data_IF_033445868001
#
_entry.id   IF_033445868001
#
_cell.length_a   1.000
_cell.length_b   1.000
_cell.length_c   1.000
_cell.angle_alpha   90.00
_cell.angle_beta   90.00
_cell.angle_gamma   90.00
#
_symmetry.space_group_name_H-M   'P 1'
#
loop_
_entity.id
_entity.type
_entity.pdbx_description
1 polymer ?
#
# COMPACT_ATOMS: atom_id res chain seq x y z
N UNK A 1 9.11 -39.84 -8.49
CA UNK A 1 8.20 -41.26 -8.75
C UNK A 1 7.83 -41.05 -10.09
N UNK A 2 9.28 -41.57 -10.91
CA UNK A 2 9.41 -41.21 -12.35
C UNK A 2 10.01 -42.37 -13.19
N UNK A 3 10.38 -43.36 -12.24
CA UNK A 3 11.23 -44.29 -13.05
C UNK A 3 10.78 -45.44 -13.31
N UNK A 4 9.43 -45.79 -13.72
CA UNK A 4 8.67 -46.59 -14.14
C UNK A 4 8.38 -46.77 -15.55
N UNK A 5 8.25 -45.74 -16.19
CA UNK A 5 7.74 -45.84 -18.05
C UNK A 5 9.44 -45.90 -18.16
N UNK A 6 10.27 -45.05 -18.16
CA UNK A 6 12.11 -45.44 -18.60
C UNK A 6 12.31 -47.36 -18.54
N UNK A 7 11.85 -47.82 -17.42
CA UNK A 7 12.11 -49.25 -17.22
C UNK A 7 11.33 -50.23 -18.43
N UNK A 8 10.05 -49.80 -18.45
CA UNK A 8 8.95 -50.27 -19.21
C UNK A 8 9.52 -50.12 -20.95
N UNK A 9 10.21 -49.23 -21.35
CA UNK A 9 10.89 -48.90 -22.63
C UNK A 9 11.89 -49.87 -22.86
N UNK A 10 12.94 -49.84 -21.99
CA UNK A 10 13.80 -50.59 -22.01
C UNK A 10 13.33 -52.07 -21.77
N UNK A 11 12.79 -52.97 -21.04
CA UNK A 11 12.06 -54.17 -21.53
C UNK A 11 11.57 -54.48 -22.42
N UNK A 12 10.73 -53.54 -23.12
CA UNK A 12 10.39 -53.25 -24.61
C UNK A 12 11.20 -54.03 -25.71
N UNK A 13 12.15 -52.78 -25.47
CA UNK A 13 13.52 -52.43 -26.13
C UNK A 13 14.14 -53.96 -26.37
N UNK A 14 14.14 -54.70 -25.13
CA UNK A 14 15.22 -55.85 -25.11
C UNK A 14 14.28 -56.86 -25.34
N UNK A 15 12.92 -57.06 -25.37
CA UNK A 15 11.85 -58.24 -25.99
C UNK A 15 12.22 -58.05 -27.70
N UNK A 16 12.16 -57.02 -27.90
CA UNK A 16 12.20 -56.89 -29.34
C UNK A 16 13.35 -57.18 -30.04
N UNK A 17 14.76 -56.87 -29.47
CA UNK A 17 15.87 -57.12 -30.08
C UNK A 17 16.39 -58.69 -29.70
N UNK A 18 15.73 -59.26 -28.57
CA UNK A 18 15.56 -60.71 -28.47
C UNK A 18 15.13 -61.66 -29.49
N UNK A 19 13.94 -61.12 -29.93
CA UNK A 19 13.09 -62.22 -31.06
C UNK A 19 13.76 -62.08 -31.93
N UNK A 20 14.37 -60.07 -32.45
CA UNK A 20 15.28 -60.43 -33.74
C UNK A 20 16.41 -61.68 -33.74
N UNK A 21 16.95 -61.70 -32.62
CA UNK A 21 18.24 -62.27 -32.40
C UNK A 21 17.36 -64.13 -32.73
N UNK A 22 16.28 -64.47 -32.86
CA UNK A 22 15.84 -65.79 -32.80
C UNK A 22 15.69 -66.10 -34.46
N UNK A 23 15.28 -64.78 -34.86
CA UNK A 23 14.89 -65.22 -36.22
C UNK A 23 16.22 -65.07 -37.64
N UNK A 24 17.38 -64.80 -36.85
CA UNK A 24 18.63 -64.36 -37.77
C UNK A 24 19.34 -65.68 -37.57
N UNK A 25 19.66 -66.61 -36.35
CA UNK A 25 19.86 -67.61 -36.16
C UNK A 25 19.34 -68.89 -36.80
N UNK A 26 17.72 -68.70 -37.32
CA UNK A 26 16.77 -69.47 -38.22
C UNK A 26 17.98 -69.64 -39.45
N UNK A 27 18.18 -68.71 -40.26
CA UNK A 27 18.74 -68.46 -41.52
C UNK A 27 20.03 -68.93 -41.98
N UNK A 28 20.91 -69.59 -41.06
CA UNK A 28 22.59 -70.27 -41.39
C UNK A 28 22.41 -71.54 -41.48
N UNK A 29 21.36 -71.91 -42.31
CA UNK A 29 21.29 -73.25 -42.76
C UNK A 29 20.87 -73.68 -44.26
N UNK A 30 21.86 -74.03 -44.93
CA UNK A 30 21.46 -74.36 -46.60
C UNK A 30 22.07 -73.71 -47.79
N UNK A 31 23.40 -73.64 -48.16
CA UNK A 31 23.88 -73.55 -49.10
C UNK A 31 25.40 -74.37 -48.77
N UNK A 32 25.22 -75.46 -48.92
CA UNK A 32 26.64 -76.08 -49.89
C UNK A 32 25.64 -77.99 -50.17
N UNK A 33 25.42 -77.38 -51.78
CA UNK A 33 25.06 -78.03 -52.79
C UNK A 33 25.89 -78.17 -53.38
N UNK A 34 26.85 -78.69 -52.93
CA UNK A 34 28.75 -78.93 -54.51
C UNK A 34 27.57 -80.63 -55.27
N UNK A 35 27.49 -79.79 -56.50
CA UNK A 35 26.67 -80.57 -57.57
C UNK A 35 28.18 -81.24 -57.80
N UNK A 36 28.98 -82.42 -58.09
CA UNK A 36 29.66 -82.80 -58.91
C UNK A 36 29.26 -83.55 -59.76
N UNK A 37 29.38 -82.71 -61.13
CA UNK A 37 29.23 -83.12 -62.27
C UNK A 37 30.28 -84.26 -63.17
N UNK A 38 29.71 -85.47 -63.21
CA UNK A 38 30.41 -86.51 -63.88
C UNK A 38 29.82 -86.51 -65.23
N UNK A 39 30.79 -87.00 -66.10
CA UNK A 39 30.79 -86.70 -67.85
C UNK A 39 29.50 -88.08 -67.82
N UNK A 40 28.86 -87.86 -69.14
CA UNK A 40 27.51 -88.45 -69.26
C UNK A 40 27.10 -90.05 -69.69
N UNK A 41 26.54 -90.63 -69.58
CA UNK A 41 26.13 -91.89 -69.97
C UNK A 41 24.52 -91.91 -70.03
N UNK A 42 23.54 -90.99 -70.46
CA UNK A 42 22.24 -91.35 -71.06
C UNK A 42 21.71 -90.05 -71.05
N UNK A 43 21.44 -89.48 -72.07
CA UNK A 43 20.36 -88.55 -71.97
C UNK A 43 19.61 -88.36 -70.94
N UNK A 44 19.47 -87.02 -69.93
CA UNK A 44 18.66 -86.93 -68.88
C UNK A 44 17.09 -86.43 -69.47
N UNK A 45 16.25 -87.65 -69.31
CA UNK A 45 14.80 -87.17 -69.38
C UNK A 45 14.73 -85.58 -69.22
N UNK A 46 14.12 -85.14 -70.82
CA UNK A 46 13.88 -83.44 -70.92
C UNK A 46 12.88 -82.79 -69.53
N UNK A 47 12.07 -84.08 -69.36
CA UNK A 47 11.40 -84.01 -67.80
C UNK A 47 11.70 -83.69 -66.53
N UNK A 48 12.81 -84.90 -66.47
CA UNK A 48 13.96 -84.59 -65.11
C UNK A 48 14.65 -83.52 -65.22
N UNK A 49 15.52 -82.78 -65.64
CA UNK A 49 15.83 -81.34 -66.31
C UNK A 49 15.32 -80.79 -65.83
N UNK A 50 14.24 -80.29 -66.45
CA UNK A 50 12.72 -79.59 -65.88
C UNK A 50 12.38 -79.60 -64.88
N UNK A 51 12.10 -80.77 -64.17
CA UNK A 51 12.10 -80.58 -62.72
C UNK A 51 12.82 -80.23 -62.06
N UNK A 52 14.24 -80.54 -61.99
CA UNK A 52 15.32 -80.09 -61.37
C UNK A 52 15.35 -78.54 -61.39
N UNK A 53 15.33 -77.75 -62.96
CA UNK A 53 15.35 -76.65 -63.06
C UNK A 53 14.27 -75.63 -62.30
N UNK A 54 12.74 -76.46 -62.32
CA UNK A 54 11.75 -75.69 -61.57
C UNK A 54 11.87 -75.95 -60.28
N UNK A 55 11.97 -77.25 -59.72
CA UNK A 55 11.96 -77.49 -58.51
C UNK A 55 13.69 -76.24 -57.45
N UNK A 56 14.68 -76.01 -58.07
CA UNK A 56 15.73 -75.30 -57.83
C UNK A 56 15.42 -73.88 -58.19
N UNK A 57 14.43 -73.36 -59.12
CA UNK A 57 13.40 -72.18 -59.28
C UNK A 57 12.69 -71.85 -57.81
N UNK A 58 11.60 -72.96 -57.81
CA UNK A 58 10.59 -72.52 -56.57
C UNK A 58 11.19 -73.19 -55.32
N UNK A 59 12.93 -73.11 -55.28
CA UNK A 59 14.04 -72.76 -53.75
C UNK A 59 14.40 -71.53 -53.46
N UNK A 60 14.66 -70.86 -55.05
CA UNK A 60 15.35 -69.73 -54.83
C UNK A 60 14.16 -68.96 -55.26
N UNK A 61 12.83 -68.95 -55.05
CA UNK A 61 12.03 -68.46 -55.00
C UNK A 61 11.41 -68.61 -53.54
N UNK A 62 11.89 -69.65 -52.92
CA UNK A 62 10.97 -69.67 -51.25
C UNK A 62 12.06 -68.89 -50.89
N UNK A 63 13.80 -69.31 -51.12
CA UNK A 63 14.76 -67.93 -50.09
C UNK A 63 14.40 -66.64 -50.50
N UNK A 64 13.98 -66.08 -51.93
CA UNK A 64 14.12 -64.84 -51.72
C UNK A 64 12.93 -64.14 -51.16
N UNK A 65 12.10 -65.38 -50.88
CA UNK A 65 10.22 -64.72 -50.08
C UNK A 65 10.96 -64.36 -48.27
N UNK A 66 11.46 -65.59 -47.99
CA UNK A 66 12.19 -65.07 -47.13
C UNK A 66 13.27 -64.19 -46.44
N UNK A 67 14.12 -63.77 -47.06
CA UNK A 67 15.03 -62.54 -47.44
C UNK A 67 13.61 -61.24 -47.75
N UNK A 68 12.93 -61.41 -48.53
CA UNK A 68 12.28 -60.01 -48.49
C UNK A 68 11.59 -59.67 -47.09
N UNK A 69 10.76 -61.33 -46.43
CA UNK A 69 10.48 -61.04 -45.18
C UNK A 69 11.03 -60.99 -44.00
N UNK A 70 12.16 -60.90 -43.75
CA UNK A 70 13.20 -60.62 -43.13
C UNK A 70 13.23 -59.06 -43.33
N UNK A 71 13.79 -58.40 -44.84
CA UNK A 71 13.76 -56.92 -44.79
C UNK A 71 12.69 -56.37 -44.74
N UNK A 72 11.38 -57.12 -44.63
CA UNK A 72 9.86 -55.98 -44.25
C UNK A 72 10.07 -55.89 -42.61
N UNK A 73 10.38 -57.22 -42.09
CA UNK A 73 10.48 -57.00 -40.56
C UNK A 73 11.42 -56.05 -40.01
N UNK A 74 13.02 -56.08 -40.55
CA UNK A 74 13.76 -55.04 -40.15
C UNK A 74 13.33 -53.15 -40.27
N UNK A 75 12.45 -53.09 -41.62
CA UNK A 75 11.91 -51.86 -42.12
C UNK A 75 10.60 -51.53 -40.70
N UNK A 76 9.78 -52.46 -39.92
CA UNK A 76 9.35 -52.32 -39.05
C UNK A 76 9.63 -51.85 -38.05
N UNK A 77 10.70 -52.72 -37.30
CA UNK A 77 11.79 -52.44 -36.48
C UNK A 77 12.60 -51.30 -36.48
N UNK A 78 13.06 -50.99 -37.45
CA UNK A 78 13.51 -49.57 -37.63
C UNK A 78 12.82 -48.38 -37.25
N UNK A 79 10.96 -48.26 -37.40
CA UNK A 79 10.41 -47.63 -37.37
C UNK A 79 9.90 -47.46 -36.58
N UNK A 80 9.76 -48.54 -35.15
CA UNK A 80 9.10 -48.53 -34.11
C UNK A 80 10.32 -47.79 -33.32
N UNK A 81 12.09 -47.95 -33.71
CA UNK A 81 12.96 -47.78 -33.10
C UNK A 81 12.78 -46.07 -33.34
N UNK A 82 12.57 -45.63 -34.55
CA UNK A 82 12.72 -44.04 -34.47
C UNK A 82 11.53 -43.14 -34.08
N UNK A 83 10.26 -44.02 -34.13
CA UNK A 83 9.25 -43.50 -32.97
C UNK A 83 9.74 -43.46 -31.71
N UNK A 84 9.88 -44.59 -31.16
CA UNK A 84 10.56 -44.35 -30.05
C UNK A 84 11.71 -43.06 -29.61
N UNK A 85 12.74 -43.12 -30.51
CA UNK A 85 13.63 -41.59 -30.26
C UNK A 85 12.61 -40.65 -30.35
N UNK A 86 11.64 -40.38 -31.10
CA UNK A 86 11.18 -39.43 -31.24
C UNK A 86 10.00 -38.63 -30.11
N UNK A 87 9.80 -39.98 -29.22
CA UNK A 87 8.86 -39.69 -28.41
C UNK A 87 9.83 -39.22 -27.29
N UNK A 88 11.60 -40.30 -26.94
CA UNK A 88 11.92 -39.48 -25.89
C UNK A 88 12.63 -37.91 -25.93
N UNK A 89 12.92 -37.87 -27.12
CA UNK A 89 13.37 -36.38 -27.87
C UNK A 89 12.50 -35.45 -27.06
N UNK A 90 11.01 -35.53 -27.33
CA UNK A 90 10.20 -35.04 -27.28
C UNK A 90 9.57 -34.56 -25.62
N UNK A 91 10.19 -35.54 -25.00
CA UNK A 91 9.75 -35.95 -23.52
C UNK A 91 11.18 -34.85 -23.38
N UNK A 92 12.33 -35.47 -23.57
CA UNK A 92 13.37 -34.65 -22.84
C UNK A 92 13.52 -33.32 -22.86
N UNK A 93 13.21 -32.73 -24.52
CA UNK A 93 12.65 -31.30 -24.51
C UNK A 93 11.88 -30.35 -23.56
N UNK A 94 10.81 -31.26 -23.43
CA UNK A 94 9.56 -30.83 -22.57
C UNK A 94 9.68 -30.63 -20.86
N UNK A 95 10.47 -32.06 -20.58
CA UNK A 95 11.01 -31.85 -19.23
C UNK A 95 12.07 -30.57 -18.83
N UNK A 96 13.24 -30.24 -20.43
CA UNK A 96 14.13 -29.83 -20.09
C UNK A 96 13.92 -28.04 -20.57
N UNK A 97 12.66 -27.92 -20.79
CA UNK A 97 11.82 -26.44 -21.25
C UNK A 97 11.48 -26.15 -19.45
N UNK A 98 10.52 -26.81 -19.13
CA UNK A 98 9.63 -27.21 -17.62
C UNK A 98 11.21 -26.86 -16.72
N UNK A 99 11.79 -27.44 -16.78
CA UNK A 99 13.06 -27.06 -15.65
C UNK A 99 13.34 -25.67 -15.98
N UNK A 100 14.21 -25.31 -17.27
CA UNK A 100 14.87 -23.91 -17.51
C UNK A 100 13.34 -22.99 -17.20
N UNK A 101 12.02 -23.18 -17.50
CA UNK A 101 11.20 -22.16 -17.09
C UNK A 101 11.44 -21.65 -15.68
N UNK A 102 11.31 -23.29 -14.59
CA UNK A 102 11.18 -22.59 -13.39
C UNK A 102 12.58 -22.33 -12.76
N UNK A 103 13.55 -22.58 -13.34
CA UNK A 103 15.10 -21.63 -12.89
C UNK A 103 14.90 -20.58 -13.47
N UNK A 104 14.29 -19.96 -14.25
CA UNK A 104 13.89 -18.37 -14.59
C UNK A 104 13.34 -17.75 -13.50
N UNK A 105 12.30 -18.46 -13.00
CA UNK A 105 11.53 -17.88 -12.74
C UNK A 105 11.64 -17.37 -11.15
N UNK A 106 12.14 -18.60 -10.42
CA UNK A 106 13.25 -18.20 -8.95
C UNK A 106 14.31 -17.65 -9.57
N UNK A 107 15.31 -17.51 -9.96
CA UNK A 107 16.22 -16.59 -10.42
C UNK A 107 15.46 -15.04 -10.83
N UNK A 108 14.37 -15.28 -11.22
CA UNK A 108 13.37 -13.67 -11.32
C UNK A 108 12.98 -12.26 -10.32
N UNK A 109 12.13 -14.14 -9.44
CA UNK A 109 11.87 -14.01 -7.96
C UNK A 109 13.35 -13.65 -7.00
N UNK A 110 14.29 -14.51 -7.05
CA UNK A 110 15.39 -13.75 -5.83
C UNK A 110 16.36 -12.77 -6.33
N UNK A 111 15.85 -12.14 -7.55
CA UNK A 111 16.47 -10.56 -8.05
C UNK A 111 15.32 -9.70 -7.30
N UNK A 112 14.26 -9.83 -7.43
CA UNK A 112 12.78 -9.33 -6.88
C UNK A 112 13.40 -8.62 -5.92
N UNK A 113 13.46 -9.85 -4.25
CA UNK A 113 13.93 -9.85 -3.74
C UNK A 113 14.79 -8.91 -3.35
N UNK A 114 15.87 -9.42 -3.66
CA UNK A 114 17.40 -8.70 -3.40
C UNK A 114 17.03 -6.99 -3.82
N UNK A 115 16.38 -6.78 -5.06
CA UNK A 115 16.14 -5.18 -5.55
C UNK A 115 15.04 -4.98 -4.05
N UNK A 116 14.16 -5.46 -3.82
CA UNK A 116 13.67 -4.95 -2.72
C UNK A 116 13.95 -4.67 -1.92
N UNK A 117 15.09 -5.14 -0.53
CA UNK A 117 16.01 -5.22 0.16
C UNK A 117 17.13 -4.31 0.36
N UNK A 118 17.40 -3.97 -1.25
CA UNK A 118 18.37 -3.06 -1.38
C UNK A 118 17.54 -1.83 -1.61
N UNK A 119 16.20 -1.25 -2.16
CA UNK A 119 15.56 -0.48 -2.01
C UNK A 119 15.38 0.17 -0.80
N UNK A 120 15.22 -0.97 -0.01
CA UNK A 120 14.49 -0.46 1.22
C UNK A 120 15.51 0.48 2.23
N UNK A 121 16.79 -0.64 1.91
CA UNK A 121 17.91 -0.37 2.69
C UNK A 121 18.63 1.44 2.38
N UNK A 122 18.16 1.55 1.33
CA UNK A 122 18.33 2.75 0.57
C UNK A 122 16.99 3.81 0.52
N UNK A 123 15.82 3.37 1.22
CA UNK A 123 15.29 4.25 1.73
C UNK A 123 14.75 4.57 2.97
N UNK A 124 15.52 3.73 4.03
CA UNK A 124 16.04 4.01 5.50
C UNK A 124 16.75 5.20 5.10
N UNK A 125 17.94 5.14 4.42
CA UNK A 125 19.21 5.85 4.52
C UNK A 125 18.48 7.26 3.88
N UNK A 126 17.94 7.55 3.19
CA UNK A 126 17.12 8.71 2.48
C UNK A 126 16.11 9.54 3.71
N UNK A 127 15.57 8.29 4.78
CA UNK A 127 14.70 8.86 5.54
C UNK A 127 15.08 9.57 6.20
N UNK A 128 15.88 8.98 7.17
CA UNK A 128 17.12 9.52 7.95
C UNK A 128 17.99 10.47 7.85
N UNK A 129 18.51 11.04 6.27
CA UNK A 129 18.93 12.15 5.84
C UNK A 129 17.51 12.90 5.52
N UNK A 130 16.71 12.99 5.36
CA UNK A 130 15.18 13.54 5.49
C UNK A 130 15.03 14.27 6.82
N UNK A 131 14.80 13.27 7.52
CA UNK A 131 14.76 13.44 8.61
C UNK A 131 15.68 14.55 9.66
N UNK A 132 17.34 14.54 9.63
CA UNK A 132 18.09 14.89 9.76
C UNK A 132 17.71 16.16 9.52
N UNK A 133 17.91 16.83 8.03
CA UNK A 133 17.71 17.88 7.52
C UNK A 133 16.63 18.52 7.90
N UNK A 134 15.29 18.09 7.86
CA UNK A 134 13.77 18.89 8.50
C UNK A 134 14.08 19.10 9.83
N UNK A 135 15.01 18.46 10.89
CA UNK A 135 15.26 18.83 12.40
C UNK A 135 16.26 19.86 12.14
N UNK A 136 17.04 19.99 10.92
CA UNK A 136 17.53 21.41 11.00
C UNK A 136 17.23 22.51 10.24
N UNK A 137 15.72 22.53 9.91
CA UNK A 137 15.04 23.64 9.52
C UNK A 137 15.48 23.49 8.25
N UNK A 138 15.67 22.43 7.44
CA UNK A 138 16.39 22.68 5.80
C UNK A 138 15.41 21.80 5.14
N UNK A 139 13.85 22.00 5.34
CA UNK A 139 12.63 21.84 4.63
C UNK A 139 12.52 21.29 3.63
N UNK A 140 13.08 21.99 2.50
CA UNK A 140 12.96 22.26 1.36
C UNK A 140 14.01 20.99 0.74
N UNK A 141 15.42 21.10 1.54
CA UNK A 141 16.39 19.52 1.16
C UNK A 141 15.48 18.45 1.80
N UNK A 142 14.84 18.18 2.87
CA UNK A 142 14.52 17.67 2.89
C UNK A 142 13.56 16.58 2.24
N UNK A 143 12.67 17.51 1.73
CA UNK A 143 11.43 17.19 0.84
C UNK A 143 12.18 16.19 -0.55
N UNK A 144 13.42 16.74 -0.79
CA UNK A 144 14.19 16.00 -2.18
C UNK A 144 14.43 14.54 -1.76
N UNK A 145 14.61 14.20 -0.47
CA UNK A 145 14.88 12.86 0.30
C UNK A 145 13.87 12.15 0.54
N UNK A 146 12.66 12.60 0.58
CA UNK A 146 11.52 12.10 1.21
C UNK A 146 10.59 11.62 -0.26
N UNK A 147 10.87 12.18 -1.52
CA UNK A 147 10.59 12.42 -3.02
C UNK A 147 11.68 10.93 -3.08
N UNK A 148 12.54 10.39 -2.95
CA UNK A 148 13.43 9.44 -3.21
C UNK A 148 12.96 8.33 -2.36
N UNK A 149 13.07 8.21 -1.41
CA UNK A 149 12.08 7.27 -0.45
C UNK A 149 10.82 6.62 -1.25
N UNK A 150 9.59 7.47 -1.52
CA UNK A 150 8.38 7.25 -2.42
C UNK A 150 8.82 6.46 -3.80
N UNK A 151 10.24 7.14 -4.35
CA UNK A 151 10.49 6.43 -5.35
C UNK A 151 10.96 4.96 -5.46
N UNK A 152 11.30 4.73 -3.96
CA UNK A 152 12.02 3.40 -3.65
C UNK A 152 11.19 2.84 -3.49
N UNK A 153 10.21 2.69 -2.50
CA UNK A 153 8.85 1.95 -1.88
C UNK A 153 7.56 2.61 -2.51
N UNK A 154 7.09 2.38 -3.12
CA UNK A 154 5.84 3.11 -4.50
C UNK A 154 4.74 2.03 -3.86
N UNK A 155 4.78 1.09 -3.39
CA UNK A 155 3.98 -0.12 -2.91
C UNK A 155 3.52 0.00 -1.46
N UNK A 156 4.82 0.49 -0.20
CA UNK A 156 4.54 0.41 0.76
C UNK A 156 3.75 1.66 1.70
N UNK A 157 2.37 1.08 2.05
CA UNK A 157 1.10 1.81 2.44
C UNK A 157 2.04 2.46 3.99
N UNK A 158 2.68 1.93 4.65
CA UNK A 158 2.90 3.08 5.84
C UNK A 158 4.02 3.65 5.63
N UNK A 159 5.13 3.63 4.56
CA UNK A 159 5.60 4.87 4.14
C UNK A 159 5.12 5.52 3.57
N UNK A 160 4.41 5.67 2.83
CA UNK A 160 3.49 6.45 1.56
C UNK A 160 2.65 7.28 3.12
N UNK A 161 1.90 6.53 4.16
CA UNK A 161 1.34 7.22 4.81
C UNK A 161 2.53 8.11 5.81
N UNK A 162 3.78 7.70 6.25
CA UNK A 162 4.71 8.69 6.89
C UNK A 162 5.24 9.57 6.07
N UNK A 163 4.98 9.21 4.86
CA UNK A 163 5.86 10.62 3.39
C UNK A 163 5.06 11.41 3.73
N UNK A 164 3.20 11.05 3.63
CA UNK A 164 2.53 12.21 3.83
C UNK A 164 1.83 13.26 4.71
N UNK A 165 2.25 12.24 6.03
CA UNK A 165 2.36 13.30 7.70
C UNK A 165 3.75 14.38 7.45
N UNK A 166 4.69 13.90 6.81
CA UNK A 166 5.95 14.83 6.43
C UNK A 166 5.50 15.92 5.54
N UNK A 167 5.34 15.91 4.18
CA UNK A 167 4.74 16.53 3.09
C UNK A 167 3.20 17.62 3.96
N UNK A 168 2.43 17.03 4.70
CA UNK A 168 1.53 17.50 4.95
C UNK A 168 2.16 19.25 6.12
N UNK A 169 3.18 18.25 7.31
CA UNK A 169 3.69 19.25 8.11
C UNK A 169 4.40 20.11 7.61
N UNK A 170 5.16 20.17 6.47
CA UNK A 170 5.75 20.77 5.72
C UNK A 170 5.11 21.59 4.77
N UNK A 171 3.82 21.77 4.61
CA UNK A 171 2.95 22.88 3.58
C UNK A 171 2.56 22.18 1.95
N UNK A 172 3.52 20.99 2.07
CA UNK A 172 3.47 20.18 0.37
C UNK A 172 2.17 19.67 0.31
N UNK A 173 0.46 19.84 0.81
CA UNK A 173 -0.07 19.27 0.51
C UNK A 173 -0.86 18.48 -0.53
N UNK A 174 -0.74 18.97 -1.67
CA UNK A 174 -0.64 18.16 -3.34
C UNK A 174 0.01 16.88 -2.48
N UNK A 175 1.81 16.80 -2.47
CA UNK A 175 2.58 15.51 -2.20
C UNK A 175 1.88 15.00 -1.27
N UNK A 176 1.37 15.32 -0.20
CA UNK A 176 0.62 14.68 0.64
C UNK A 176 -0.60 13.88 0.55
N UNK A 177 -1.45 14.39 0.12
CA UNK A 177 -2.40 13.84 -0.74
C UNK A 177 -2.21 12.95 -1.94
N UNK A 178 -1.16 12.93 -2.25
CA UNK A 178 -0.91 11.88 -3.14
C UNK A 178 -0.59 10.82 -2.51
N UNK A 179 0.27 10.99 -0.98
CA UNK A 179 1.21 9.75 -1.06
C UNK A 179 0.26 8.86 0.15
N UNK A 180 -0.79 10.14 0.62
CA UNK A 180 -1.43 8.88 1.17
C UNK A 180 -2.92 8.36 0.26
N UNK A 181 -3.41 8.79 -1.10
CA UNK A 181 -4.12 8.06 -1.76
C UNK A 181 -3.39 6.44 -2.37
N UNK A 182 -1.75 7.24 -2.25
CA UNK A 182 -1.02 6.17 -2.64
C UNK A 182 -0.67 4.94 -1.29
N UNK A 183 -1.00 5.29 -0.41
CA UNK A 183 -1.14 4.24 0.60
C UNK A 183 -2.49 3.67 0.82
N UNK A 184 -3.69 4.35 0.39
CA UNK A 184 -5.13 3.71 0.42
C UNK A 184 -5.03 2.32 -0.55
N UNK A 185 -4.18 3.25 -1.61
CA UNK A 185 -4.47 2.02 -3.38
C UNK A 185 -4.07 0.89 -2.64
N UNK A 186 -3.16 0.85 -1.88
CA UNK A 186 -2.00 -0.38 -1.35
C UNK A 186 -2.94 -1.06 -0.04
N UNK A 187 -3.36 -0.49 0.57
CA UNK A 187 -3.96 -0.76 2.12
C UNK A 187 -5.74 0.13 1.90
N UNK A 188 -6.71 -0.16 1.58
CA UNK A 188 -7.83 0.21 1.51
C UNK A 188 -8.69 0.53 3.11
N UNK A 189 -8.45 -0.22 3.95
CA UNK A 189 -9.14 -0.06 5.20
C UNK A 189 -8.02 0.76 6.25
N UNK A 190 -7.01 1.58 6.24
CA UNK A 190 -5.71 2.36 6.44
C UNK A 190 -6.85 3.59 7.21
N UNK A 191 -7.04 3.00 8.02
CA UNK A 191 -8.06 4.48 9.11
C UNK A 191 -6.83 5.43 9.41
N UNK A 192 -5.63 5.37 9.76
CA UNK A 192 -4.77 6.81 10.04
C UNK A 192 -4.94 7.51 8.59
N UNK A 193 -4.47 6.90 7.35
CA UNK A 193 -4.18 7.56 6.32
C UNK A 193 -5.52 8.46 5.49
N UNK A 194 -6.76 7.51 5.88
CA UNK A 194 -7.83 8.10 5.82
C UNK A 194 -8.18 9.34 6.69
N UNK A 195 -7.82 9.31 7.35
CA UNK A 195 -7.79 10.45 8.71
C UNK A 195 -6.47 11.57 8.44
N UNK A 196 -5.90 11.27 8.70
CA UNK A 196 -4.50 12.45 7.70
C UNK A 196 -4.90 13.07 6.32
N UNK A 197 -4.80 11.68 5.57
CA UNK A 197 -5.66 12.50 4.23
C UNK A 197 -6.46 13.49 4.35
N UNK A 198 -7.93 13.24 5.07
CA UNK A 198 -8.85 14.35 5.38
C UNK A 198 -8.30 15.48 6.12
N UNK A 199 -7.34 15.72 6.55
CA UNK A 199 -6.81 16.88 7.82
C UNK A 199 -5.74 17.78 6.41
N UNK A 200 -5.24 16.66 5.53
CA UNK A 200 -4.00 17.62 4.62
C UNK A 200 -5.24 17.96 3.16
N UNK A 201 -6.24 17.41 3.06
CA UNK A 201 -7.37 18.29 2.46
C UNK A 201 -8.12 19.42 3.31
N UNK A 202 -8.20 19.52 4.23
CA UNK A 202 -8.50 20.98 5.34
C UNK A 202 -7.29 21.81 5.16
N UNK A 203 -5.99 21.20 5.58
CA UNK A 203 -4.79 22.07 5.25
C UNK A 203 -4.77 22.94 3.86
N UNK A 204 -4.79 22.27 2.98
CA UNK A 204 -4.86 22.39 2.18
C UNK A 204 -5.60 23.65 1.41
N UNK A 205 -7.27 23.64 1.76
CA UNK A 205 -8.24 24.27 1.62
C UNK A 205 -8.24 25.33 1.99
N UNK A 206 -7.56 25.17 3.97
CA UNK A 206 -6.98 26.61 4.69
C UNK A 206 -6.11 27.92 4.09
N UNK A 207 -5.11 26.98 3.03
CA UNK A 207 -4.05 27.50 2.26
C UNK A 207 -4.13 28.39 0.63
N UNK A 208 -5.80 28.42 -0.04
CA UNK A 208 -5.97 28.41 -1.00
C UNK A 208 -5.92 30.25 -0.83
N UNK A 209 -5.29 30.77 -1.85
CA UNK A 209 -5.49 32.42 -2.12
C UNK A 209 -5.69 32.73 -3.86
N UNK A 210 -5.92 33.14 -3.75
CA UNK A 210 -6.59 34.28 -5.18
C UNK A 210 -7.96 33.82 -5.39
N UNK A 211 -8.42 34.14 -6.84
CA UNK A 211 -9.75 34.32 -7.18
C UNK A 211 -10.59 33.28 -6.93
N UNK A 212 -9.94 32.09 -7.11
CA UNK A 212 -10.60 30.45 -7.22
C UNK A 212 -10.37 29.95 -5.89
N UNK A 213 -9.89 30.84 -4.99
CA UNK A 213 -9.16 30.25 -3.54
C UNK A 213 -10.81 29.52 -3.02
N UNK A 214 -11.76 30.48 -3.09
CA UNK A 214 -13.85 29.89 -2.17
C UNK A 214 -13.96 28.34 -3.18
N UNK A 215 -14.04 28.45 -4.47
CA UNK A 215 -14.24 27.25 -4.98
C UNK A 215 -13.47 26.35 -4.82
N UNK A 216 -12.06 26.01 -4.64
CA UNK A 216 -11.01 25.42 -4.46
C UNK A 216 -11.13 24.59 -2.89
N UNK A 217 -11.25 25.75 -1.81
CA UNK A 217 -11.36 25.56 -0.51
C UNK A 217 -12.41 24.25 -0.25
N UNK A 218 -13.84 25.38 -0.83
CA UNK A 218 -14.75 24.17 -0.81
C UNK A 218 -14.44 22.57 -1.02
N UNK A 219 -14.46 22.43 -2.39
CA UNK A 219 -13.98 21.18 -2.80
C UNK A 219 -13.22 20.35 -1.65
N UNK A 220 -12.07 21.06 -1.69
CA UNK A 220 -11.23 20.31 -0.44
C UNK A 220 -11.84 19.83 1.11
N UNK A 221 -12.87 21.07 1.54
CA UNK A 221 -13.44 20.80 2.17
C UNK A 221 -14.46 19.52 2.05
N UNK A 222 -15.10 19.79 0.92
CA UNK A 222 -16.05 18.38 0.91
C UNK A 222 -15.04 16.95 0.75
N UNK A 223 -13.99 16.50 0.46
CA UNK A 223 -13.31 15.71 0.43
C UNK A 223 -12.51 15.57 1.88
N UNK A 224 -12.33 16.62 2.60
CA UNK A 224 -11.98 16.76 3.83
C UNK A 224 -12.95 15.46 4.87
N UNK A 225 -14.40 16.44 4.40
CA UNK A 225 -15.37 15.53 5.23
C UNK A 225 -15.74 13.79 4.53
N UNK A 226 -15.52 13.50 3.12
CA UNK A 226 -15.44 12.16 2.57
C UNK A 226 -14.63 11.20 3.95
N UNK A 227 -13.51 11.85 3.58
CA UNK A 227 -11.81 11.05 4.42
C UNK A 227 -11.96 10.73 5.57
N UNK A 228 -12.66 11.80 6.36
CA UNK A 228 -12.43 11.70 8.15
C UNK A 228 -13.69 11.09 8.14
N UNK A 229 -15.34 11.02 7.42
CA UNK A 229 -16.15 10.39 7.52
C UNK A 229 -15.42 8.79 7.53
N UNK A 230 -14.85 8.53 6.70
CA UNK A 230 -14.03 6.99 6.36
C UNK A 230 -13.34 6.78 7.50
N UNK A 231 -12.58 7.38 8.31
CA UNK A 231 -11.83 7.52 9.69
C UNK A 231 -12.42 6.71 10.29
N UNK A 232 -13.73 7.58 10.94
CA UNK A 232 -14.58 6.76 11.85
C UNK A 232 -15.08 5.62 11.84
N UNK A 233 -15.83 5.35 10.13
CA UNK A 233 -16.31 4.16 10.11
C UNK A 233 -15.98 3.44 9.84
N UNK A 234 -14.07 3.50 10.25
CA UNK A 234 -13.33 2.01 10.37
C UNK A 234 -12.91 2.15 11.60
N UNK A 235 -12.59 3.54 12.42
CA UNK A 235 -12.72 3.23 14.01
C UNK A 235 -13.23 4.80 14.26
N UNK A 236 -14.77 3.54 15.18
CA UNK A 236 -16.11 4.82 15.46
C UNK A 236 -15.39 6.04 16.47
N UNK A 237 -14.85 5.38 17.55
CA UNK A 237 -13.93 6.32 18.53
C UNK A 237 -12.51 6.88 18.21
N UNK A 238 -12.51 7.08 16.71
CA UNK A 238 -11.34 8.14 16.67
C UNK A 238 -11.60 9.43 17.11
N UNK A 239 -10.76 9.47 18.13
CA UNK A 239 -10.85 11.30 18.44
C UNK A 239 -10.01 11.85 17.64
N UNK A 240 -9.05 11.55 17.26
CA UNK A 240 -8.34 12.49 16.38
C UNK A 240 -9.13 13.46 14.96
N UNK A 241 -9.88 11.75 14.49
CA UNK A 241 -10.68 12.02 13.28
C UNK A 241 -12.02 13.07 13.27
N UNK A 242 -12.75 12.38 14.74
CA UNK A 242 -13.89 13.44 15.49
C UNK A 242 -13.58 14.59 15.45
N UNK A 243 -12.33 15.18 15.94
CA UNK A 243 -12.14 16.43 16.06
C UNK A 243 -11.16 17.28 15.11
N UNK A 244 -11.29 16.41 13.91
CA UNK A 244 -10.77 16.91 12.83
C UNK A 244 -12.14 17.16 11.79
N UNK A 245 -13.12 16.69 11.90
CA UNK A 245 -14.61 16.64 11.69
C UNK A 245 -14.79 17.56 12.02
N UNK A 246 -14.74 18.06 13.54
CA UNK A 246 -15.35 19.19 14.57
C UNK A 246 -14.65 20.65 13.69
N UNK A 247 -13.30 20.48 13.25
CA UNK A 247 -12.51 21.15 12.72
C UNK A 247 -13.08 21.67 11.29
N UNK A 248 -12.73 21.05 10.55
CA UNK A 248 -13.40 21.27 8.97
C UNK A 248 -15.30 21.81 9.20
N UNK A 249 -15.77 21.22 9.73
CA UNK A 249 -17.22 22.18 9.76
C UNK A 249 -17.17 23.50 10.65
N UNK A 250 -15.84 23.58 12.08
CA UNK A 250 -15.80 25.07 12.54
C UNK A 250 -15.51 26.32 11.05
N UNK A 251 -14.54 25.90 10.33
CA UNK A 251 -14.17 26.42 9.62
C UNK A 251 -14.89 26.82 8.22
N UNK A 252 -16.10 26.29 7.75
CA UNK A 252 -17.30 26.08 6.92
C UNK A 252 -18.26 26.99 7.78
N UNK A 253 -18.28 27.12 8.57
CA UNK A 253 -19.31 27.81 9.88
C UNK A 253 -18.56 29.49 9.91
N UNK A 254 -17.36 29.36 9.83
CA UNK A 254 -16.29 30.78 10.02
C UNK A 254 -16.78 31.39 8.60
N UNK A 255 -16.47 30.49 7.59
CA UNK A 255 -16.85 31.37 6.24
C UNK A 255 -18.03 31.40 5.48
N UNK A 256 -18.78 31.38 6.17
CA UNK A 256 -20.21 31.37 6.25
C UNK A 256 -20.58 32.63 6.78
N UNK A 257 -20.31 32.60 7.98
CA UNK A 257 -20.40 33.56 8.97
C UNK A 257 -19.39 35.13 8.49
N UNK A 258 -18.55 34.64 7.97
CA UNK A 258 -17.75 36.03 7.08
C UNK A 258 -18.64 36.65 5.82
N UNK A 259 -19.18 35.68 5.47
CA UNK A 259 -20.13 35.74 4.21
C UNK A 259 -21.47 36.48 4.42
N UNK A 260 -21.50 36.48 6.12
CA UNK A 260 -22.95 36.92 6.76
C UNK A 260 -24.31 35.79 6.36
N UNK A 261 -23.97 34.79 6.23
CA UNK A 261 -25.12 33.68 6.10
C UNK A 261 -24.74 33.23 7.46
N UNK A 262 -25.24 33.60 8.44
CA UNK A 262 -25.55 33.37 9.85
C UNK A 262 -26.50 32.03 9.97
N UNK A 263 -27.43 31.97 9.36
CA UNK A 263 -27.98 30.58 9.66
C UNK A 263 -27.37 29.06 9.65
N UNK A 264 -27.01 29.42 8.46
CA UNK A 264 -25.80 28.41 7.65
C UNK A 264 -24.43 28.41 8.63
N UNK A 265 -23.84 29.49 8.70
CA UNK A 265 -22.93 29.24 9.79
C UNK A 265 -22.81 28.56 11.67
N UNK A 266 -24.36 29.17 11.75
CA UNK A 266 -24.81 28.20 13.12
C UNK A 266 -24.97 27.07 12.47
N UNK A 267 -25.54 26.38 11.25
CA UNK A 267 -25.58 24.86 11.14
C UNK A 267 -24.55 24.34 11.28
N UNK A 268 -23.51 24.70 11.12
CA UNK A 268 -22.09 24.10 10.71
C UNK A 268 -21.36 24.48 12.49
N UNK A 269 -21.89 25.63 12.98
CA UNK A 269 -21.21 25.36 14.40
C UNK A 269 -22.22 24.68 15.28
N UNK A 270 -23.04 23.91 15.25
CA UNK A 270 -23.69 22.95 15.80
C UNK A 270 -23.27 21.84 15.18
N UNK A 271 -22.82 21.40 14.31
CA UNK A 271 -21.99 20.19 13.86
C UNK A 271 -20.60 19.80 14.11
N UNK A 272 -19.72 21.23 13.68
CA UNK A 272 -18.76 21.08 14.61
C UNK A 272 -18.75 21.06 16.19
N UNK A 273 -19.52 21.65 16.90
CA UNK A 273 -19.72 21.18 18.70
C UNK A 273 -20.32 19.87 18.80
N UNK A 274 -21.48 19.09 18.00
CA UNK A 274 -21.11 17.70 18.05
C UNK A 274 -20.18 16.86 17.31
N UNK A 275 -19.31 16.92 16.56
CA UNK A 275 -18.20 16.00 16.61
C UNK A 275 -17.45 16.34 17.77
N UNK A 276 -17.07 17.36 17.88
CA UNK A 276 -16.04 17.71 18.93
C UNK A 276 -16.38 17.01 20.51
N UNK A 277 -17.93 16.95 20.73
CA UNK A 277 -18.80 16.45 22.02
C UNK A 277 -18.43 14.70 21.53
N UNK A 278 -18.52 14.05 20.81
CA UNK A 278 -18.13 12.92 20.37
C UNK A 278 -16.29 12.55 20.50
N UNK A 279 -15.85 13.35 20.38
CA UNK A 279 -14.29 13.84 20.16
C UNK A 279 -13.96 13.62 21.78
N UNK A 280 -15.05 14.38 22.65
CA UNK A 280 -14.74 14.61 24.16
C UNK A 280 -14.76 13.44 24.88
N UNK A 281 -15.80 12.41 24.13
CA UNK A 281 -16.56 11.18 24.76
C UNK A 281 -15.38 10.29 24.39
N UNK A 282 -15.05 10.41 23.24
CA UNK A 282 -13.27 9.40 22.92
C UNK A 282 -12.16 9.41 24.05
N UNK A 283 -11.97 10.63 23.51
CA UNK A 283 -10.85 11.24 24.92
C UNK A 283 -11.59 12.05 26.32
N UNK A 284 -11.82 11.69 27.48
CA UNK A 284 -12.50 12.47 28.10
C UNK A 284 -10.98 13.65 29.11
N UNK A 285 -9.80 13.43 28.54
CA UNK A 285 -8.60 13.85 28.83
C UNK A 285 -8.26 15.24 27.96
N UNK A 286 -9.12 15.03 26.58
CA UNK A 286 -8.90 16.39 25.79
C UNK A 286 -9.23 17.48 25.54
N UNK A 287 -8.71 17.99 26.77
CA UNK A 287 -8.18 19.69 26.74
C UNK A 287 -8.94 20.63 25.58
N UNK A 288 -8.25 20.24 24.28
CA UNK A 288 -8.75 20.53 23.06
C UNK A 288 -10.28 20.77 22.53
N UNK A 289 -10.71 19.35 22.61
CA UNK A 289 -12.08 19.06 22.62
C UNK A 289 -13.29 19.64 23.43
N UNK A 290 -12.60 19.33 24.70
CA UNK A 290 -13.60 19.90 25.72
C UNK A 290 -13.90 21.66 25.50
N UNK A 291 -12.30 22.03 24.97
CA UNK A 291 -12.46 24.05 24.81
C UNK A 291 -13.43 24.54 23.57
N UNK A 292 -13.26 23.35 22.24
CA UNK A 292 -14.07 23.82 21.13
C UNK A 292 -15.51 23.34 21.68
N UNK A 293 -15.86 22.69 22.12
CA UNK A 293 -17.59 22.45 23.04
C UNK A 293 -17.39 23.37 23.49
N UNK A 294 -16.86 24.53 24.17
CA UNK A 294 -17.10 25.45 25.71
C UNK A 294 -17.03 26.47 24.32
N UNK A 295 -16.46 26.77 23.48
CA UNK A 295 -16.10 27.99 22.71
C UNK A 295 -17.79 28.07 21.80
N UNK A 296 -17.84 26.98 21.21
CA UNK A 296 -18.85 27.21 20.52
C UNK A 296 -20.30 27.04 20.99
N UNK A 297 -20.37 26.49 21.80
CA UNK A 297 -21.58 26.78 23.11
C UNK A 297 -21.64 28.11 23.31
N UNK A 298 -20.67 28.76 23.77
CA UNK A 298 -20.70 30.24 24.16
C UNK A 298 -20.89 31.02 22.64
N UNK A 299 -20.46 30.78 21.45
CA UNK A 299 -20.47 31.59 20.91
C UNK A 299 -22.26 31.68 20.33
N UNK A 300 -23.19 29.96 20.52
CA UNK A 300 -24.13 29.58 19.94
C UNK A 300 -25.12 29.99 21.27
N UNK A 301 -25.17 31.08 22.32
CA UNK A 301 -25.61 31.67 23.83
C UNK A 301 -26.06 30.00 24.80
N UNK A 302 -25.40 29.19 24.63
CA UNK A 302 -25.73 27.72 25.45
C UNK A 302 -24.40 28.34 26.64
N UNK A 303 -25.34 29.42 27.82
CA UNK A 303 -23.86 29.65 28.88
C UNK A 303 -23.63 28.84 29.75
N UNK A 304 -25.03 27.92 30.05
CA UNK A 304 -25.16 26.75 31.26
C UNK A 304 -23.93 25.65 30.69
N UNK A 305 -23.69 25.18 29.43
CA UNK A 305 -22.66 24.29 28.58
C UNK A 305 -21.62 24.64 28.52
N UNK A 306 -21.79 25.97 27.93
CA UNK A 306 -20.15 26.28 27.80
C UNK A 306 -19.89 26.46 28.97
N UNK A 307 -20.30 26.92 30.31
CA UNK A 307 -19.34 27.11 31.98
C UNK A 307 -19.06 25.54 31.98
N UNK A 308 -20.27 24.53 31.79
CA UNK A 308 -19.33 22.91 32.69
C UNK A 308 -18.64 23.06 31.48
N UNK A 309 -18.64 22.88 30.13
CA UNK A 309 -17.02 22.67 29.13
C UNK A 309 -15.99 23.22 29.61
N UNK A 310 -16.05 24.58 29.81
CA UNK A 310 -15.27 25.58 30.44
C UNK A 310 -14.27 25.02 31.67
N UNK A 311 -14.71 24.80 32.44
CA UNK A 311 -14.68 23.61 33.81
C UNK A 311 -13.85 22.78 33.56
N UNK A 312 -14.42 22.11 32.80
CA UNK A 312 -13.76 20.43 32.50
C UNK A 312 -12.47 20.99 31.82
N UNK A 313 -12.52 21.59 30.36
CA UNK A 313 -10.96 22.15 29.39
C UNK A 313 -10.29 22.76 30.77
N UNK A 314 -10.43 23.54 31.62
CA UNK A 314 -9.61 24.09 32.39
C UNK A 314 -8.94 23.18 33.10
N UNK A 315 -9.48 22.04 33.97
CA UNK A 315 -9.30 20.88 34.60
C UNK A 315 -8.35 20.41 34.11
N UNK A 316 -8.83 19.76 32.72
CA UNK A 316 -8.59 18.71 31.74
C UNK A 316 -6.64 19.28 31.58
N UNK A 317 -6.59 20.19 31.11
CA UNK A 317 -5.35 21.04 30.53
C UNK A 317 -4.35 21.04 31.87
N UNK A 318 -4.67 21.80 33.43
CA UNK A 318 -4.27 21.68 34.51
C UNK A 318 -3.34 20.11 34.65
N UNK A 319 -4.25 19.20 34.35
CA UNK A 319 -3.69 17.79 35.04
C UNK A 319 -2.26 17.57 33.64
N UNK A 320 -3.00 17.87 32.68
CA UNK A 320 -1.75 17.69 31.40
C UNK A 320 -0.83 18.39 32.12
N UNK A 321 -0.61 19.38 31.65
CA UNK A 321 0.26 20.56 32.41
C UNK A 321 1.19 19.99 33.69
N UNK A 322 0.84 19.56 34.38
CA UNK A 322 1.38 18.90 35.49
C UNK A 322 2.12 17.60 35.20
N UNK A 323 1.37 16.63 34.19
CA UNK A 323 1.82 15.32 33.98
C UNK A 323 2.91 15.86 32.93
N UNK A 324 2.81 16.62 31.52
CA UNK A 324 4.19 16.48 30.67
C UNK A 324 4.87 17.04 31.16
N UNK A 325 5.39 18.25 32.04
CA UNK A 325 6.68 18.89 32.37
C UNK A 325 7.00 19.75 31.15
N UNK A 326 8.36 19.89 30.52
CA UNK A 326 8.69 20.63 29.47
C UNK A 326 8.45 20.07 27.94
N UNK A 327 7.31 19.44 27.59
CA UNK A 327 7.30 18.70 26.28
C UNK A 327 6.99 19.77 24.83
N UNK A 328 7.33 19.50 23.93
CA UNK A 328 7.16 20.66 22.96
C UNK A 328 5.87 21.27 22.44
N UNK A 329 4.59 20.30 22.92
CA UNK A 329 3.07 20.31 22.60
C UNK A 329 2.27 20.98 23.39
N UNK A 330 2.91 21.25 24.59
CA UNK A 330 2.30 21.54 26.13
C UNK A 330 1.38 22.66 25.80
N UNK A 331 2.12 23.26 24.82
CA UNK A 331 1.71 25.00 24.77
C UNK A 331 -0.05 25.05 24.49
N UNK A 332 -0.33 24.14 23.80
CA UNK A 332 -1.91 23.94 23.67
C UNK A 332 -2.78 23.83 24.83
N UNK A 333 -2.26 23.32 25.85
CA UNK A 333 -2.61 22.82 26.78
C UNK A 333 -3.15 24.71 27.96
N UNK A 334 -1.77 25.35 27.87
CA UNK A 334 -1.56 26.62 28.47
C UNK A 334 -2.95 27.29 27.77
N UNK A 335 -3.40 27.92 26.36
CA UNK A 335 -3.73 27.99 25.71
C UNK A 335 -5.41 27.75 25.75
N UNK A 336 -5.61 26.72 25.95
CA UNK A 336 -6.87 25.77 26.78
C UNK A 336 -7.29 26.50 28.09
N UNK A 337 -6.22 26.09 29.29
CA UNK A 337 -6.54 26.61 30.36
C UNK A 337 -6.34 28.39 30.57
N UNK A 338 -5.89 28.93 29.67
CA UNK A 338 -6.24 30.31 29.87
C UNK A 338 -7.25 31.02 29.80
N UNK A 339 -7.77 30.11 28.03
CA UNK A 339 -9.05 30.63 27.43
C UNK A 339 -10.20 29.99 28.64
N UNK A 340 -10.51 28.96 29.09
CA UNK A 340 -11.34 28.81 30.10
C UNK A 340 -11.03 29.86 31.47
N UNK A 341 -10.07 29.83 31.86
CA UNK A 341 -9.80 31.17 32.92
C UNK A 341 -10.24 32.41 32.58
N UNK A 342 -10.59 32.55 31.57
CA UNK A 342 -10.85 33.97 31.25
C UNK A 342 -12.48 34.18 30.81
N UNK A 343 -13.22 32.91 30.33
CA UNK A 343 -14.66 32.88 30.44
C UNK A 343 -15.40 32.93 31.40
N UNK A 344 -14.14 31.71 32.28
CA UNK A 344 -14.53 31.67 33.95
C UNK A 344 -14.69 32.79 34.71
N UNK A 345 -13.72 33.39 34.83
CA UNK A 345 -13.19 34.82 35.16
C UNK A 345 -14.52 35.72 34.79
N UNK A 346 -15.00 35.99 33.67
CA UNK A 346 -15.80 36.63 32.90
C UNK A 346 -17.34 36.38 33.55
N UNK A 347 -17.19 34.96 33.04
CA UNK A 347 -18.82 34.31 34.23
C UNK A 347 -18.99 35.01 35.79
N UNK A 348 -17.91 34.46 36.17
CA UNK A 348 -18.03 34.79 37.80
C UNK A 348 -17.51 36.01 38.36
N UNK A 349 -17.49 37.13 37.24
CA UNK A 349 -17.26 38.63 37.90
C UNK A 349 -15.98 38.70 38.31
N UNK A 350 -14.48 37.76 38.16
CA UNK A 350 -13.35 37.55 38.64
C UNK A 350 -12.37 38.25 38.22
N UNK A 351 -11.95 39.61 38.68
CA UNK A 351 -10.97 40.42 37.82
C UNK A 351 -9.21 39.93 38.43
N UNK A 352 -8.99 38.70 39.21
CA UNK A 352 -7.90 37.86 39.44
C UNK A 352 -8.13 36.96 38.20
N UNK A 353 -9.19 36.23 37.99
CA UNK A 353 -8.66 35.15 37.20
C UNK A 353 -8.40 35.66 36.26
N UNK A 354 -8.86 36.62 35.40
CA UNK A 354 -8.61 37.58 34.26
C UNK A 354 -7.52 37.94 34.28
N UNK A 355 -6.79 38.33 35.27
CA UNK A 355 -5.59 38.65 35.55
C UNK A 355 -4.82 37.56 34.96
N UNK A 356 -4.96 36.32 36.51
CA UNK A 356 -3.80 35.15 35.58
C UNK A 356 -4.37 34.40 34.41
N UNK A 357 -5.56 34.22 33.91
CA UNK A 357 -5.56 34.12 32.26
C UNK A 357 -4.31 34.65 31.46
N UNK A 358 -4.14 36.26 31.52
CA UNK A 358 -3.05 36.73 30.90
C UNK A 358 -2.05 36.55 30.93
N UNK A 359 -1.46 35.89 32.09
CA UNK A 359 -0.27 35.28 32.55
C UNK A 359 -0.14 34.12 32.37
N UNK A 360 -1.24 33.26 31.93
CA UNK A 360 -1.03 31.85 31.06
C UNK A 360 -0.76 32.12 29.85
N UNK A 361 -1.46 33.10 28.83
CA UNK A 361 -1.24 33.45 27.69
C UNK A 361 0.39 33.98 27.67
N UNK A 362 0.63 34.44 28.27
CA UNK A 362 2.35 34.77 28.21
C UNK A 362 2.89 33.32 28.28
N UNK A 363 2.56 33.22 29.43
CA UNK A 363 3.63 31.62 29.00
C UNK A 363 3.36 30.69 28.09
N UNK A 364 1.94 30.57 27.43
CA UNK A 364 1.79 29.72 25.79
C UNK A 364 2.46 30.21 25.43
N UNK A 365 2.68 32.03 24.73
CA UNK A 365 3.42 32.63 23.60
C UNK A 365 4.56 32.01 23.91
N UNK A 366 5.38 31.96 25.07
CA UNK A 366 6.85 31.51 24.83
C UNK A 366 7.41 30.20 24.51
N UNK A 367 6.07 29.24 25.05
CA UNK A 367 6.40 27.98 24.56
C UNK A 367 6.30 27.78 22.86
N UNK A 368 5.20 28.89 22.18
CA UNK A 368 4.87 28.57 20.80
C UNK A 368 5.96 28.37 20.02
N UNK A 369 5.98 27.38 18.85
CA UNK A 369 7.24 26.98 18.17
C UNK A 369 7.00 28.04 16.79
N UNK A 370 6.17 28.69 16.54
CA UNK A 370 5.41 29.88 15.37
C UNK A 370 4.41 29.85 14.81
N UNK A 371 4.19 30.82 14.20
CA UNK A 371 3.15 31.50 13.74
C UNK A 371 2.25 30.50 13.03
N UNK A 372 2.13 29.74 12.46
CA UNK A 372 1.33 28.50 12.31
C UNK A 372 -0.04 28.88 14.10
N UNK A 373 1.09 28.04 14.62
CA UNK A 373 0.41 27.66 16.00
C UNK A 373 -0.75 28.91 16.44
N UNK A 374 0.17 30.09 16.44
CA UNK A 374 -0.47 31.56 17.13
C UNK A 374 -1.78 31.62 15.96
N UNK A 375 -1.85 31.46 14.88
CA UNK A 375 -3.12 31.79 13.69
C UNK A 375 -3.99 30.78 14.77
N UNK A 376 -3.75 29.30 14.60
CA UNK A 376 -5.14 28.62 15.19
C UNK A 376 -5.28 29.01 16.07
N UNK A 377 -4.29 29.75 18.20
CA UNK A 377 -4.97 29.79 18.32
C UNK A 377 -6.03 31.34 18.46
N UNK A 378 -5.75 32.56 17.66
CA UNK A 378 -6.32 33.43 17.08
C UNK A 378 -7.60 33.05 16.73
N UNK A 379 -7.76 32.20 15.70
CA UNK A 379 -9.26 31.59 15.34
C UNK A 379 -10.24 31.56 16.25
N UNK A 380 -9.74 31.12 17.41
CA UNK A 380 -10.48 30.55 18.77
C UNK A 380 -11.36 32.06 18.96
N UNK A 381 -10.09 32.82 19.96
CA UNK A 381 -10.55 34.00 20.44
C UNK A 381 -11.36 35.20 19.56
N UNK A 382 -10.57 35.28 18.12
CA UNK A 382 -11.77 35.41 16.98
C UNK A 382 -13.25 35.17 17.24
N UNK A 383 -13.37 34.01 16.99
CA UNK A 383 -14.89 33.73 16.89
C UNK A 383 -15.53 34.00 18.20
N UNK A 384 -15.10 33.94 19.71
CA UNK A 384 -15.51 34.62 20.77
C UNK A 384 -15.83 35.97 20.97
N UNK A 385 -14.54 36.74 19.82
CA UNK A 385 -14.71 37.94 20.13
C UNK A 385 -16.17 38.75 19.53
N UNK A 386 -16.71 37.85 18.21
CA UNK A 386 -17.43 37.94 17.34
C UNK A 386 -19.08 37.18 18.19
N UNK A 387 -19.21 36.88 19.39
CA UNK A 387 -19.95 35.84 20.09
C UNK A 387 -20.75 37.54 20.82
N UNK A 388 -22.08 36.97 21.24
CA UNK A 388 -23.43 38.25 21.23
C UNK A 388 -23.03 38.40 22.96
N UNK A 389 -21.82 38.10 23.38
CA UNK A 389 -21.32 38.35 24.75
C UNK A 389 -20.33 38.27 25.13
N UNK A 390 -19.64 39.99 25.28
CA UNK A 390 -18.56 40.22 25.57
C UNK A 390 -17.76 39.75 26.40
N UNK A 391 -16.88 39.49 26.20
CA UNK A 391 -15.18 38.45 27.44
C UNK A 391 -14.95 39.69 27.84
N UNK A 392 -14.40 40.47 29.04
CA UNK A 392 -13.39 41.28 29.18
C UNK A 392 -12.24 40.67 29.12
N UNK A 393 -11.09 41.76 28.65
CA UNK A 393 -9.67 41.16 27.90
C UNK A 393 -9.31 40.18 27.06
N UNK A 394 -10.23 40.07 26.50
CA UNK A 394 -10.36 39.12 25.11
C UNK A 394 -9.34 39.90 24.12
N UNK A 395 -9.66 41.30 23.99
CA UNK A 395 -9.07 41.81 22.85
C UNK A 395 -7.62 41.90 23.81
N UNK A 396 -7.03 42.05 25.01
CA UNK A 396 -5.75 41.93 25.60
C UNK A 396 -4.88 40.82 24.66
N UNK A 397 -5.88 39.91 25.57
CA UNK A 397 -5.26 38.25 25.08
C UNK A 397 -4.79 37.85 23.35
N UNK A 398 -6.04 38.79 22.70
CA UNK A 398 -5.46 38.55 20.94
C UNK A 398 -4.24 39.88 21.08
N UNK A 399 -4.44 40.67 21.61
CA UNK A 399 -3.14 41.81 21.19
C UNK A 399 -1.90 40.76 21.29
N UNK A 400 -1.83 40.31 22.68
CA UNK A 400 -0.72 39.83 22.87
C UNK A 400 -0.05 38.24 22.10
N UNK A 401 -1.17 37.83 21.75
CA UNK A 401 -1.20 36.58 20.32
C UNK A 401 -0.29 37.59 19.29
N UNK A 402 -0.91 38.67 18.54
CA UNK A 402 -0.32 38.84 17.55
C UNK A 402 0.89 39.78 17.72
N UNK A 403 1.15 40.26 18.48
CA UNK A 403 2.61 40.70 19.01
C UNK A 403 3.50 39.70 18.64
N UNK A 404 3.04 38.25 19.69
CA UNK A 404 4.28 37.52 19.60
C UNK A 404 4.21 36.73 18.21
N UNK A 405 3.89 36.94 17.44
CA UNK A 405 3.56 36.60 15.61
C UNK A 405 4.99 37.62 15.28
N UNK A 406 5.10 38.72 15.90
CA UNK A 406 5.98 39.56 15.37
C UNK A 406 7.30 39.46 16.00
N UNK A 407 7.84 38.41 16.44
CA UNK A 407 8.94 38.70 17.87
C UNK A 407 9.49 36.85 17.16
#
# INVERSE_FOLDING_TARGET
MQRKPFLFAVALLAVLLSILLVTTSGSHALAHNTTIIDAPTATPDPNQILNQANQATSEAQGTLNVITSILNLGSVVVGILAIAVGLFTTFGLTLLNRYRKQLSEEREEAIKRRTAVDNTLKAVVYLGLGDQLYNHDRKQEAVAFYRKVGSLLPEDSEINNSLGRIYSGTGYYDDAITAFKAALSVTSNFAEAEMELGLAYRRRGEAQKGPDAETLRNADYDEALVHLKRAIDLRPNYEDALAGLGAVYRRMGDIERDAQHDSKAREYYEQARKYYAQAQIADPSSSYALGNVASLSWYLGEKNDAKRYFILAEAAAKVRILNAGRTPEIYWDYYDQALAQLVLGEINNSKAMKDEALQTYAAATRLTPGIIQLNSVLNNLNLLQKAQEHIDRLDTAIAMLEEAKTQ
#
